data_IF_875337144110
#
_entry.id   IF_875337144110
#
_cell.length_a   1.000
_cell.length_b   1.000
_cell.length_c   1.000
_cell.angle_alpha   90.00
_cell.angle_beta   90.00
_cell.angle_gamma   90.00
#
_symmetry.space_group_name_H-M   'P 1'
#
loop_
_entity.id
_entity.type
_entity.pdbx_description
1 polymer ?
#
# COMPACT_ATOMS: atom_id res chain seq x y z
N UNK A 1 5.33 12.64 15.90
CA UNK A 1 4.11 13.06 17.34
C UNK A 1 4.85 11.84 17.91
N UNK A 2 5.21 11.20 19.25
CA UNK A 2 4.84 10.34 20.20
C UNK A 2 3.95 9.96 20.77
N UNK A 3 3.33 9.46 20.60
CA UNK A 3 1.68 9.26 21.15
C UNK A 3 2.42 8.54 23.00
N UNK A 4 2.54 9.46 24.07
CA UNK A 4 2.54 8.95 25.45
C UNK A 4 1.09 8.55 25.54
N UNK A 5 1.38 7.21 26.62
CA UNK A 5 -0.11 6.93 26.75
C UNK A 5 -0.19 7.76 27.68
N UNK A 6 -1.70 8.48 27.83
CA UNK A 6 -3.23 8.58 28.83
C UNK A 6 -4.43 8.40 28.35
N UNK A 7 -4.54 6.90 27.89
CA UNK A 7 -5.71 6.25 27.03
C UNK A 7 -5.82 4.92 26.25
N UNK A 8 -5.89 3.76 27.16
CA UNK A 8 -5.82 2.17 26.41
C UNK A 8 -7.05 2.54 26.01
N UNK A 9 -8.10 3.44 25.61
CA UNK A 9 -9.31 3.47 24.64
C UNK A 9 -9.62 3.46 23.64
N UNK A 10 -8.26 4.26 22.84
CA UNK A 10 -8.60 4.66 21.56
C UNK A 10 -8.02 3.57 20.48
N UNK A 11 -9.26 3.92 19.63
CA UNK A 11 -9.53 2.34 18.69
C UNK A 11 -9.05 3.19 17.46
N UNK A 12 -8.55 1.80 16.86
CA UNK A 12 -7.89 2.20 15.24
C UNK A 12 -8.73 3.29 14.74
N UNK A 13 -9.98 2.84 14.45
CA UNK A 13 -10.81 3.77 13.63
C UNK A 13 -11.18 5.25 13.95
N UNK A 14 -10.34 5.47 14.92
CA UNK A 14 -10.98 7.17 15.63
C UNK A 14 -9.66 7.65 15.40
N UNK A 15 -8.16 6.98 14.48
CA UNK A 15 -7.10 7.30 14.37
C UNK A 15 -6.34 7.17 13.23
N UNK A 16 -6.84 5.88 12.54
CA UNK A 16 -7.22 5.53 10.82
C UNK A 16 -7.27 6.43 9.86
N UNK A 17 -6.33 6.41 8.76
CA UNK A 17 -7.03 7.14 7.42
C UNK A 17 -7.99 6.59 6.86
N UNK A 18 -8.96 7.27 6.84
CA UNK A 18 -10.23 6.49 6.48
C UNK A 18 -10.55 6.56 4.56
N UNK A 19 -9.58 8.01 4.30
CA UNK A 19 -10.05 8.21 2.62
C UNK A 19 -8.35 7.48 1.92
N UNK A 20 -8.10 6.78 1.62
CA UNK A 20 -6.96 5.85 0.70
C UNK A 20 -7.87 5.44 -0.43
N UNK A 21 -7.17 4.68 -1.67
CA UNK A 21 -7.25 4.74 -3.10
C UNK A 21 -6.73 3.38 -2.93
N UNK A 22 -7.67 2.42 -2.52
CA UNK A 22 -7.10 0.70 -2.55
C UNK A 22 -6.63 0.83 -4.10
N UNK A 23 -5.70 -0.04 -4.33
CA UNK A 23 -5.14 -1.06 -5.94
C UNK A 23 -6.14 -1.78 -6.44
N UNK A 24 -6.76 -2.15 -7.31
CA UNK A 24 -7.20 -3.44 -7.63
C UNK A 24 -5.99 -4.81 -7.78
N UNK A 25 -6.71 -5.87 -7.97
CA UNK A 25 -5.75 -7.16 -8.04
C UNK A 25 -4.82 -6.94 -9.64
N UNK A 26 -5.60 -6.84 -10.72
CA UNK A 26 -5.50 -6.47 -11.42
C UNK A 26 -4.73 -5.29 -12.55
N UNK A 27 -4.34 -4.42 -11.37
CA UNK A 27 -4.22 -3.11 -11.93
C UNK A 27 -2.23 -3.19 -12.32
N UNK A 28 -2.22 -2.69 -13.37
CA UNK A 28 -0.72 -2.32 -13.65
C UNK A 28 -0.05 -2.23 -13.13
N UNK A 29 1.28 -2.85 -12.87
CA UNK A 29 2.16 -2.72 -11.62
C UNK A 29 2.86 -1.56 -12.40
N UNK A 30 3.46 -1.18 -13.48
CA UNK A 30 3.59 -0.22 -13.93
C UNK A 30 3.09 1.25 -13.14
N UNK A 31 1.59 1.20 -13.45
CA UNK A 31 0.79 2.42 -13.25
C UNK A 31 1.04 2.97 -11.78
N UNK A 32 0.88 1.41 -10.80
CA UNK A 32 0.89 1.68 -9.55
C UNK A 32 2.35 2.23 -8.86
N UNK A 33 3.34 1.90 -9.23
CA UNK A 33 4.50 2.82 -9.56
C UNK A 33 4.74 4.14 -9.89
N UNK A 34 4.03 4.64 -10.66
CA UNK A 34 3.92 5.75 -10.83
C UNK A 34 3.39 6.64 -10.30
N UNK A 35 1.50 5.85 -9.44
CA UNK A 35 0.84 6.79 -8.60
C UNK A 35 1.57 6.72 -7.06
N UNK A 36 2.57 5.51 -6.82
CA UNK A 36 3.14 5.29 -5.34
C UNK A 36 4.72 6.98 -5.91
N UNK A 37 5.09 6.60 -6.59
CA UNK A 37 6.20 8.13 -7.21
C UNK A 37 6.27 9.42 -7.05
N UNK A 38 4.99 9.48 -7.16
CA UNK A 38 3.72 10.86 -6.91
C UNK A 38 3.28 11.03 -5.94
N UNK A 39 2.66 10.10 -5.16
CA UNK A 39 2.28 10.44 -3.66
C UNK A 39 3.32 10.30 -2.61
N UNK A 40 3.30 10.77 -1.43
CA UNK A 40 4.01 10.40 -0.22
C UNK A 40 3.71 9.03 0.69
N UNK A 41 3.05 8.52 -0.28
CA UNK A 41 1.89 7.11 0.39
C UNK A 41 3.15 5.68 -0.36
N UNK A 42 3.39 5.83 0.82
CA UNK A 42 4.12 4.06 0.35
C UNK A 42 3.41 2.87 0.65
N UNK A 43 2.58 2.61 1.38
CA UNK A 43 1.92 1.58 1.45
C UNK A 43 0.34 1.78 0.69
N UNK A 44 -0.13 0.32 -0.06
CA UNK A 44 -1.51 0.76 -0.74
C UNK A 44 -1.96 -0.95 -0.16
N UNK A 45 -3.24 -0.85 0.05
CA UNK A 45 -4.15 -2.05 0.33
C UNK A 45 -4.84 -2.76 -1.38
N UNK A 46 -4.36 -3.45 -1.88
CA UNK A 46 -4.79 -4.45 -2.90
C UNK A 46 -6.23 -5.25 -2.29
N UNK A 47 -7.28 -4.96 -3.37
CA UNK A 47 -8.36 -5.53 -3.24
C UNK A 47 -8.63 -6.04 -4.33
N UNK A 48 -9.82 -7.38 -4.56
CA UNK A 48 -10.74 -8.00 -5.65
C UNK A 48 -11.95 -7.90 -5.25
N UNK A 49 -12.53 -6.92 -5.94
CA UNK A 49 -13.65 -6.33 -5.62
C UNK A 49 -14.02 -5.77 -3.94
N UNK A 50 -14.43 -6.06 -3.17
CA UNK A 50 -14.93 -5.45 -1.97
C UNK A 50 -14.08 -6.77 -0.97
N UNK A 51 -12.87 -7.57 -1.54
CA UNK A 51 -11.98 -8.27 -0.49
C UNK A 51 -10.75 -7.87 -0.22
N UNK A 52 -10.61 -7.88 0.91
CA UNK A 52 -9.01 -7.55 1.21
C UNK A 52 -8.01 -8.32 0.27
N UNK A 53 -7.31 -8.04 -0.98
CA UNK A 53 -6.22 -9.45 -1.26
C UNK A 53 -4.70 -9.48 -0.69
N UNK A 54 -4.41 -8.49 -0.72
CA UNK A 54 -3.12 -8.49 0.42
C UNK A 54 -2.77 -6.56 0.50
N UNK A 55 -1.06 -6.17 0.69
CA UNK A 55 -0.97 -4.67 0.20
C UNK A 55 0.25 -4.68 -0.37
N UNK A 56 1.02 -3.76 -1.29
CA UNK A 56 1.75 -3.15 -1.86
C UNK A 56 2.20 -2.43 -1.45
N UNK A 57 3.77 -2.61 -1.42
CA UNK A 57 4.79 -0.97 -0.77
C UNK A 57 5.63 -0.77 -2.01
N UNK A 58 6.49 -0.09 -1.72
CA UNK A 58 7.60 0.28 -2.74
C UNK A 58 8.76 -0.46 -2.69
N UNK A 59 8.64 -1.10 -1.49
CA UNK A 59 9.98 -2.02 -1.59
C UNK A 59 9.81 -3.86 -2.37
N UNK A 60 8.28 -3.84 -2.41
CA UNK A 60 7.61 -4.98 -3.08
C UNK A 60 7.71 -4.13 -4.75
N UNK A 61 7.67 -3.97 -5.00
CA UNK A 61 7.68 -2.93 -6.06
C UNK A 61 9.62 -2.90 -7.09
N UNK A 62 10.26 -2.46 -5.67
CA UNK A 62 11.17 -2.34 -6.43
C UNK A 62 11.91 -3.53 -6.50
N UNK A 63 11.86 -4.32 -5.08
CA UNK A 63 12.38 -6.00 -5.42
C UNK A 63 11.84 -6.44 -6.75
N UNK A 64 10.81 -6.62 -7.48
CA UNK A 64 9.97 -7.31 -8.31
C UNK A 64 11.01 -6.47 -10.04
N UNK A 65 11.31 -5.12 -10.00
CA UNK A 65 11.95 -4.85 -11.00
C UNK A 65 13.47 -4.87 -10.96
N UNK A 66 13.73 -5.08 -9.93
CA UNK A 66 15.12 -5.30 -9.78
C UNK A 66 15.48 -7.35 -9.75
N UNK A 67 14.88 -7.52 -9.77
CA UNK A 67 15.02 -9.07 -8.99
C UNK A 67 14.29 -10.26 -10.49
N UNK A 68 13.24 -10.10 -10.84
CA UNK A 68 12.13 -10.64 -11.14
C UNK A 68 11.90 -10.22 -12.64
N UNK A 69 11.58 -8.87 -13.29
CA UNK A 69 11.47 -8.43 -14.42
C UNK A 69 12.34 -9.36 -15.38
N UNK A 70 13.45 -8.46 -14.94
CA UNK A 70 14.69 -9.37 -16.08
C UNK A 70 14.91 -11.03 -16.30
N UNK A 71 14.05 -11.59 -15.50
CA UNK A 71 14.20 -12.80 -15.15
C UNK A 71 12.73 -13.53 -16.42
N UNK A 72 12.08 -13.11 -16.65
CA UNK A 72 10.99 -13.47 -16.62
C UNK A 72 11.09 -12.92 -18.62
N UNK A 73 11.93 -12.74 -19.18
CA UNK A 73 12.04 -12.27 -20.67
C UNK A 73 13.10 -13.07 -21.38
#
# INVERSE_FOLDING_TARGET
>A
MMLKNRNTEARVQDIMEKEFNPVQIDDKLTEIYRKVRSNNKTFFPVIEGKKLAGAIDMNNISEFITFRAPLDY
#
